data_IF_713004910819
#
_entry.id   IF_713004910819
#
_cell.length_a   1.000
_cell.length_b   1.000
_cell.length_c   1.000
_cell.angle_alpha   90.00
_cell.angle_beta   90.00
_cell.angle_gamma   90.00
#
_symmetry.space_group_name_H-M   'P 1'
#
loop_
_entity.id
_entity.type
_entity.pdbx_description
1 polymer ?
#
# COMPACT_ATOMS: atom_id res chain seq x y z
N UNK A 1 -42.10 6.08 -6.45
CA UNK A 1 -40.91 5.85 -6.23
C UNK A 1 -40.93 4.07 -6.31
N UNK A 2 -40.44 3.50 -7.61
CA UNK A 2 -40.25 1.96 -7.44
C UNK A 2 -38.43 1.69 -7.91
N UNK A 3 -38.55 0.93 -7.17
CA UNK A 3 -36.79 0.52 -6.61
C UNK A 3 -36.44 -0.99 -7.22
N UNK A 4 -35.32 -1.40 -8.47
CA UNK A 4 -35.13 -2.57 -8.49
C UNK A 4 -33.90 -3.02 -8.24
N UNK A 5 -33.25 -4.22 -7.65
CA UNK A 5 -31.80 -3.89 -7.56
C UNK A 5 -31.43 -5.46 -8.68
N UNK A 6 -30.61 -5.36 -9.11
CA UNK A 6 -29.57 -5.97 -9.81
C UNK A 6 -28.90 -6.80 -9.68
N UNK A 7 -28.22 -7.74 -9.33
CA UNK A 7 -26.38 -8.48 -9.14
C UNK A 7 -26.25 -8.86 -10.32
N UNK A 8 -25.23 -7.52 -10.74
CA UNK A 8 -23.89 -7.54 -11.88
C UNK A 8 -23.33 -8.79 -11.85
N UNK A 9 -22.16 -8.86 -10.47
CA UNK A 9 -21.38 -9.38 -10.70
C UNK A 9 -20.77 -9.82 -8.64
N UNK A 10 -20.24 -10.63 -8.28
CA UNK A 10 -20.12 -10.80 -6.75
C UNK A 10 -19.96 -9.19 -5.65
N UNK A 11 -19.49 -8.49 -6.50
CA UNK A 11 -18.96 -7.37 -5.84
C UNK A 11 -20.09 -5.91 -6.34
N UNK A 12 -20.49 -5.98 -7.34
CA UNK A 12 -21.26 -4.91 -7.75
C UNK A 12 -22.95 -4.80 -7.89
N UNK A 13 -23.56 -4.08 -7.62
CA UNK A 13 -25.05 -3.96 -7.90
C UNK A 13 -25.27 -2.69 -8.76
N UNK A 14 -26.13 -3.17 -9.74
CA UNK A 14 -26.73 -1.85 -10.19
C UNK A 14 -28.55 -1.66 -9.71
N UNK A 15 -28.66 -0.46 -8.99
CA UNK A 15 -29.98 0.06 -8.46
C UNK A 15 -30.45 0.76 -9.86
N UNK A 16 -32.12 0.08 -10.31
CA UNK A 16 -32.55 1.30 -11.37
C UNK A 16 -34.06 1.55 -10.37
N UNK A 17 -33.88 2.67 -10.75
CA UNK A 17 -35.55 3.65 -10.03
C UNK A 17 -35.63 4.32 -11.17
N UNK A 18 -37.16 3.81 -10.42
CA UNK A 18 -38.32 4.90 -11.53
C UNK A 18 -39.21 5.86 -10.56
N UNK A 19 -39.14 7.17 -10.65
CA UNK A 19 -39.72 8.00 -10.63
C UNK A 19 -41.06 8.19 -10.96
N UNK A 20 -42.14 8.42 -10.44
CA UNK A 20 -43.02 8.99 -11.24
C UNK A 20 -42.90 10.38 -11.28
N UNK A 21 -43.87 10.94 -12.76
CA UNK A 21 -43.51 12.14 -12.86
C UNK A 21 -44.22 12.99 -12.11
N UNK A 22 -45.17 12.92 -11.57
CA UNK A 22 -45.89 13.53 -10.71
C UNK A 22 -44.78 14.36 -9.67
N UNK A 23 -44.31 13.36 -8.64
CA UNK A 23 -42.98 13.27 -8.35
C UNK A 23 -42.04 14.27 -8.82
N UNK A 24 -41.49 13.98 -9.54
CA UNK A 24 -40.24 14.38 -10.87
C UNK A 24 -40.37 16.13 -10.97
N UNK A 25 -41.37 16.13 -11.30
CA UNK A 25 -41.78 17.26 -12.08
C UNK A 25 -42.02 18.50 -10.90
N UNK A 26 -42.86 18.05 -9.91
CA UNK A 26 -42.81 18.77 -8.63
C UNK A 26 -41.33 19.24 -8.15
N UNK A 27 -40.72 18.22 -8.16
CA UNK A 27 -39.30 19.18 -7.58
C UNK A 27 -38.63 19.53 -8.79
N UNK A 28 -38.79 19.44 -9.87
CA UNK A 28 -37.85 20.47 -10.93
C UNK A 28 -38.42 21.25 -10.64
N UNK A 29 -40.01 21.75 -10.82
CA UNK A 29 -40.48 23.35 -10.75
C UNK A 29 -39.65 23.80 -9.24
N UNK A 30 -40.03 23.47 -8.56
CA UNK A 30 -38.99 23.97 -7.29
C UNK A 30 -37.52 24.35 -7.36
N UNK A 31 -36.75 23.44 -7.66
CA UNK A 31 -35.55 23.55 -8.53
C UNK A 31 -35.15 24.88 -9.36
N UNK A 32 -35.92 24.63 -10.51
CA UNK A 32 -36.19 25.96 -11.64
C UNK A 32 -36.75 27.25 -10.91
N UNK A 33 -37.59 27.11 -9.48
CA UNK A 33 -37.65 28.56 -8.70
C UNK A 33 -36.53 28.75 -8.55
N UNK A 34 -35.79 28.21 -7.77
CA UNK A 34 -34.91 28.65 -7.26
C UNK A 34 -33.77 29.29 -7.86
N UNK A 35 -32.98 28.06 -8.82
CA UNK A 35 -32.31 28.46 -9.49
C UNK A 35 -32.80 29.96 -10.65
N UNK A 36 -34.04 30.14 -10.58
CA UNK A 36 -33.94 31.11 -11.82
C UNK A 36 -33.66 32.87 -10.31
N UNK A 37 -33.50 32.52 -9.40
CA UNK A 37 -33.38 33.95 -8.13
C UNK A 37 -31.93 34.20 -8.40
N UNK A 38 -31.04 32.83 -8.88
CA UNK A 38 -29.46 33.10 -8.77
C UNK A 38 -29.08 33.03 -10.66
N UNK A 39 -30.10 32.72 -11.57
CA UNK A 39 -29.33 33.25 -12.69
C UNK A 39 -30.01 34.30 -13.06
N UNK A 40 -28.66 35.18 -13.62
CA UNK A 40 -28.95 36.54 -14.33
C UNK A 40 -29.16 36.02 -15.81
N UNK A 41 -30.06 36.73 -16.59
CA UNK A 41 -30.68 36.59 -17.74
C UNK A 41 -30.64 37.73 -18.37
N UNK A 42 -29.67 37.70 -19.15
CA UNK A 42 -30.15 39.33 -20.38
C UNK A 42 -31.35 39.85 -20.43
N UNK A 43 -31.51 41.44 -20.10
CA UNK A 43 -32.41 41.94 -20.35
C UNK A 43 -33.48 41.80 -19.34
N UNK A 44 -32.98 41.11 -18.09
CA UNK A 44 -33.99 40.82 -16.83
C UNK A 44 -33.17 41.23 -15.65
N UNK A 45 -33.44 42.32 -15.03
CA UNK A 45 -33.36 42.18 -13.89
C UNK A 45 -33.11 40.50 -12.65
N UNK A 46 -31.60 40.62 -12.05
CA UNK A 46 -31.11 39.22 -11.41
C UNK A 46 -32.78 38.86 -10.58
N UNK A 47 -33.10 37.43 -10.93
CA UNK A 47 -34.38 36.71 -10.18
C UNK A 47 -35.65 37.73 -10.70
N UNK A 48 -35.95 38.29 -11.46
CA UNK A 48 -37.02 38.64 -12.40
C UNK A 48 -37.28 38.41 -13.69
N UNK A 49 -36.31 37.19 -14.08
CA UNK A 49 -37.19 36.75 -15.65
C UNK A 49 -38.09 35.77 -15.07
N UNK A 50 -39.12 35.73 -16.19
CA UNK A 50 -40.11 34.77 -16.38
C UNK A 50 -39.61 33.37 -16.71
N UNK A 51 -39.87 32.54 -15.42
CA UNK A 51 -39.36 30.86 -15.36
C UNK A 51 -39.78 30.17 -16.54
N UNK A 52 -40.42 30.35 -17.65
CA UNK A 52 -40.53 30.08 -19.19
C UNK A 52 -39.11 31.01 -20.00
N UNK A 53 -38.39 31.94 -19.67
CA UNK A 53 -37.83 32.19 -20.26
C UNK A 53 -36.17 31.18 -19.61
N UNK A 54 -36.26 31.91 -18.34
CA UNK A 54 -35.19 30.78 -17.77
C UNK A 54 -35.02 29.29 -17.91
N UNK A 55 -36.01 28.63 -17.94
CA UNK A 55 -35.96 27.33 -18.56
C UNK A 55 -35.44 27.49 -19.70
N UNK A 56 -35.93 27.93 -20.66
CA UNK A 56 -35.54 28.02 -22.45
C UNK A 56 -34.39 28.35 -22.16
N UNK A 57 -33.81 28.97 -22.18
CA UNK A 57 -32.24 29.54 -22.14
C UNK A 57 -31.11 29.36 -21.75
N UNK A 58 -31.75 28.47 -20.84
CA UNK A 58 -30.71 27.65 -19.37
C UNK A 58 -30.94 26.40 -19.46
N UNK A 59 -31.88 25.47 -20.29
CA UNK A 59 -32.22 24.32 -19.93
C UNK A 59 -31.62 23.11 -19.29
N UNK A 60 -29.96 23.16 -20.70
CA UNK A 60 -29.87 21.99 -20.21
C UNK A 60 -28.18 22.24 -18.74
N UNK A 61 -28.03 23.48 -18.72
CA UNK A 61 -28.05 23.92 -17.79
C UNK A 61 -28.22 23.54 -15.79
N UNK A 62 -29.88 24.10 -16.46
CA UNK A 62 -30.45 23.72 -15.24
C UNK A 62 -31.20 21.93 -14.90
N UNK A 63 -31.21 21.30 -15.95
CA UNK A 63 -31.57 19.68 -15.95
C UNK A 63 -30.26 19.29 -15.35
N UNK A 64 -29.07 19.38 -16.19
CA UNK A 64 -27.33 18.93 -15.57
C UNK A 64 -27.68 19.14 -14.28
N UNK A 65 -27.87 20.29 -13.32
CA UNK A 65 -27.77 20.58 -11.96
C UNK A 65 -29.01 19.88 -11.25
N UNK A 66 -29.74 20.00 -11.84
CA UNK A 66 -31.26 19.50 -11.41
C UNK A 66 -30.85 17.95 -11.22
N UNK A 67 -30.39 17.18 -12.08
CA UNK A 67 -30.05 15.72 -11.98
C UNK A 67 -28.78 15.74 -11.26
N UNK A 68 -27.63 15.97 -10.78
CA UNK A 68 -26.78 15.88 -9.96
C UNK A 68 -27.38 16.31 -8.30
N UNK A 69 -28.40 17.22 -8.19
CA UNK A 69 -29.08 17.37 -6.91
C UNK A 69 -30.11 16.00 -6.62
N UNK A 70 -30.72 16.06 -7.61
CA UNK A 70 -32.18 15.19 -6.99
C UNK A 70 -31.97 13.83 -7.05
N UNK A 71 -30.69 13.35 -7.91
CA UNK A 71 -30.53 11.78 -7.95
C UNK A 71 -29.29 11.61 -6.69
N UNK A 72 -28.57 12.63 -6.12
CA UNK A 72 -28.18 12.41 -4.90
C UNK A 72 -29.38 12.37 -3.35
N UNK A 73 -29.97 13.30 -3.68
CA UNK A 73 -31.65 13.32 -2.71
C UNK A 73 -32.05 11.59 -2.52
N UNK A 74 -32.40 10.99 -3.53
CA UNK A 74 -33.03 10.19 -3.70
C UNK A 74 -32.78 9.00 -3.70
N UNK A 75 -31.09 8.81 -4.13
CA UNK A 75 -29.78 7.83 -3.27
C UNK A 75 -30.06 7.71 -2.28
N UNK A 76 -29.97 8.77 -1.75
CA UNK A 76 -29.30 8.85 -0.10
C UNK A 76 -31.01 8.05 0.59
N UNK A 77 -31.72 8.60 0.11
CA UNK A 77 -33.39 7.89 0.27
C UNK A 77 -33.09 6.59 0.36
N UNK A 78 -33.21 5.71 -0.79
CA UNK A 78 -33.09 4.80 -0.79
C UNK A 78 -32.18 3.95 -0.20
N UNK A 79 -30.90 4.27 -0.17
CA UNK A 79 -29.90 3.83 0.75
C UNK A 79 -30.45 4.05 2.12
N UNK A 80 -30.83 4.62 2.63
CA UNK A 80 -31.47 4.72 4.28
C UNK A 80 -32.49 3.73 4.14
N UNK A 81 -33.45 3.72 3.58
CA UNK A 81 -34.72 3.02 3.18
C UNK A 81 -34.39 1.20 3.46
N UNK A 82 -33.17 1.09 2.85
CA UNK A 82 -32.93 -0.35 1.68
C UNK A 82 -31.57 -0.80 3.11
N UNK A 83 -31.07 -0.19 3.71
CA UNK A 83 -30.32 -0.36 4.47
C UNK A 83 -28.58 -0.47 3.93
N UNK A 84 -28.85 0.05 2.40
CA UNK A 84 -27.36 -0.45 1.78
C UNK A 84 -26.33 0.08 1.97
N UNK A 85 -25.38 -0.94 2.27
CA UNK A 85 -24.05 -0.79 2.70
C UNK A 85 -22.90 -0.51 0.85
N UNK A 86 -22.71 0.10 0.56
CA UNK A 86 -21.45 0.55 -0.04
C UNK A 86 -20.31 0.74 -0.21
N UNK A 87 -19.49 0.41 -0.86
CA UNK A 87 -17.60 0.60 -0.41
C UNK A 87 -17.11 2.43 -1.34
N UNK A 88 -17.27 2.56 -2.20
CA UNK A 88 -17.32 4.06 -2.73
C UNK A 88 -18.63 4.60 -3.53
N UNK A 89 -18.53 5.69 -4.35
CA UNK A 89 -19.05 6.99 -4.75
C UNK A 89 -20.08 5.60 -5.74
N UNK A 90 -21.18 6.03 -5.57
CA UNK A 90 -22.26 5.51 -6.73
C UNK A 90 -21.65 6.05 -7.77
N UNK A 91 -21.64 5.35 -8.72
CA UNK A 91 -21.49 5.80 -10.38
C UNK A 91 -22.93 5.77 -10.97
N UNK A 92 -23.48 6.79 -11.70
CA UNK A 92 -24.73 7.30 -12.33
C UNK A 92 -24.25 6.77 -13.75
N UNK A 93 -24.95 5.45 -14.12
CA UNK A 93 -24.64 4.84 -15.29
C UNK A 93 -25.88 5.80 -16.93
N UNK A 94 -26.72 5.80 -16.40
CA UNK A 94 -28.10 6.33 -17.25
C UNK A 94 -29.01 7.19 -16.74
N UNK A 95 -29.78 7.92 -16.84
CA UNK A 95 -30.85 8.83 -16.69
C UNK A 95 -31.67 9.39 -17.83
N UNK A 96 -32.47 8.84 -17.66
CA UNK A 96 -34.05 9.03 -18.46
C UNK A 96 -35.15 10.02 -18.33
N UNK A 97 -35.15 11.68 -17.82
CA UNK A 97 -36.24 12.12 -18.14
C UNK A 97 -36.82 12.99 -19.13
N UNK A 98 -37.86 13.04 -19.72
CA UNK A 98 -38.69 14.27 -20.13
C UNK A 98 -39.65 14.58 -19.54
N UNK A 99 -39.97 16.07 -19.00
CA UNK A 99 -41.07 16.45 -18.59
C UNK A 99 -42.55 16.14 -18.07
N UNK A 100 -43.13 15.34 -17.89
CA UNK A 100 -44.45 14.60 -18.24
C UNK A 100 -44.30 13.49 -17.80
N UNK A 101 -42.88 13.17 -18.09
CA UNK A 101 -43.07 11.41 -18.10
C UNK A 101 -42.10 11.08 -16.39
N UNK A 102 -42.01 9.76 -16.57
CA UNK A 102 -41.66 9.24 -15.39
C UNK A 102 -40.08 9.39 -15.27
N UNK A 103 -38.84 9.13 -14.02
CA UNK A 103 -37.81 9.65 -14.94
C UNK A 103 -37.19 7.99 -14.00
N UNK A 104 -36.62 8.06 -15.00
CA UNK A 104 -35.42 6.74 -15.00
C UNK A 104 -34.25 6.18 -14.70
N UNK A 105 -33.67 6.30 -13.43
CA UNK A 105 -32.33 6.34 -13.05
C UNK A 105 -31.47 4.79 -12.78
N UNK A 106 -30.51 4.77 -13.53
CA UNK A 106 -29.33 3.27 -13.14
C UNK A 106 -28.09 3.91 -12.72
N UNK A 107 -28.22 3.56 -11.59
CA UNK A 107 -26.84 3.55 -10.77
C UNK A 107 -26.03 2.12 -10.21
N UNK A 108 -24.89 1.96 -10.40
CA UNK A 108 -24.36 1.38 -10.06
C UNK A 108 -23.42 1.44 -8.27
N UNK A 109 -23.40 0.41 -7.69
CA UNK A 109 -22.48 0.52 -6.39
C UNK A 109 -21.77 -0.79 -6.67
N UNK A 110 -20.72 -0.44 -5.49
CA UNK A 110 -19.53 -1.56 -5.10
C UNK A 110 -19.93 -1.90 -3.85
N UNK A 111 -20.10 -3.39 -3.24
CA UNK A 111 -20.19 -3.68 -2.02
C UNK A 111 -19.11 -5.25 -1.88
N UNK A 112 -19.40 -5.27 -0.55
CA UNK A 112 -18.78 -6.54 0.17
C UNK A 112 -19.33 -7.74 -0.30
N UNK A 113 -18.76 -8.43 -1.16
CA UNK A 113 -18.77 -9.66 -1.72
C UNK A 113 -19.77 -10.23 -0.19
N UNK A 114 -20.64 -11.46 -0.55
CA UNK A 114 -21.01 -12.61 -0.04
C UNK A 114 -20.00 -14.17 -0.20
N UNK A 115 -18.84 -14.28 0.01
CA UNK A 115 -18.58 -15.38 -0.14
C UNK A 115 -18.34 -16.77 0.20
N UNK A 116 -18.32 -17.76 -0.05
CA UNK A 116 -18.86 -19.06 -0.15
C UNK A 116 -17.58 -19.82 -0.14
N UNK A 117 -17.41 -20.54 0.97
CA UNK A 117 -15.63 -21.21 0.66
C UNK A 117 -15.92 -22.74 0.78
N UNK A 118 -14.88 -23.10 -0.24
CA UNK A 118 -15.00 -24.69 -0.53
C UNK A 118 -14.71 -25.61 0.70
N UNK A 119 -13.72 -24.89 1.57
CA UNK A 119 -13.21 -25.40 2.31
C UNK A 119 -12.76 -24.61 3.13
N UNK A 120 -12.48 -24.35 5.22
CA UNK A 120 -12.34 -23.82 5.99
C UNK A 120 -11.65 -24.07 7.01
N UNK A 121 -11.99 -25.37 7.25
CA UNK A 121 -11.22 -26.53 8.01
C UNK A 121 -10.42 -27.52 7.54
N UNK A 122 -9.56 -28.09 8.45
CA UNK A 122 -8.41 -29.12 7.95
C UNK A 122 -7.74 -29.06 6.92
N UNK A 123 -7.47 -27.50 6.26
CA UNK A 123 -6.47 -26.79 5.19
C UNK A 123 -5.19 -27.32 5.31
N UNK A 124 -4.30 -27.47 4.17
CA UNK A 124 -3.00 -27.68 3.88
C UNK A 124 -2.41 -26.29 4.12
N UNK A 125 -1.66 -25.57 4.87
CA UNK A 125 -1.37 -24.41 4.64
C UNK A 125 0.18 -24.10 4.45
N UNK A 126 0.66 -23.92 3.18
CA UNK A 126 2.14 -23.75 3.23
C UNK A 126 2.64 -21.99 3.89
N UNK A 127 3.87 -22.76 4.46
CA UNK A 127 4.17 -20.94 5.68
C UNK A 127 5.78 -20.98 5.54
N UNK A 128 5.89 -19.89 5.98
CA UNK A 128 7.19 -19.30 6.60
C UNK A 128 7.70 -19.15 7.78
N UNK A 129 7.60 -19.88 8.96
CA UNK A 129 7.67 -19.22 10.30
C UNK A 129 9.06 -18.26 10.31
N UNK A 130 9.21 -17.43 11.22
CA UNK A 130 10.52 -17.46 11.65
C UNK A 130 11.36 -17.89 12.52
N UNK A 131 12.43 -18.43 12.61
CA UNK A 131 13.67 -19.23 13.24
C UNK A 131 13.89 -18.53 14.35
N UNK A 132 14.00 -18.91 15.41
CA UNK A 132 14.53 -17.61 16.77
C UNK A 132 16.02 -17.83 15.96
N UNK A 133 16.65 -18.98 16.08
CA UNK A 133 18.47 -18.98 16.16
C UNK A 133 18.67 -18.08 14.96
N UNK A 134 17.99 -18.21 13.87
CA UNK A 134 18.66 -17.02 13.00
C UNK A 134 18.16 -15.72 12.60
N UNK A 135 16.73 -15.07 13.78
CA UNK A 135 16.69 -13.84 14.16
C UNK A 135 17.61 -13.67 14.78
N UNK A 136 18.02 -14.47 16.02
CA UNK A 136 19.58 -13.90 16.84
C UNK A 136 20.63 -13.50 16.03
N UNK A 137 20.68 -14.69 15.47
CA UNK A 137 21.75 -14.22 14.18
C UNK A 137 21.96 -12.75 13.43
N UNK A 138 20.61 -12.34 12.90
CA UNK A 138 20.50 -11.67 12.32
C UNK A 138 20.79 -10.40 13.05
N UNK A 139 19.85 -10.13 14.23
CA UNK A 139 20.21 -9.67 15.18
C UNK A 139 21.54 -8.92 15.32
N UNK A 140 22.50 -9.34 16.11
CA UNK A 140 23.89 -9.43 16.21
C UNK A 140 24.75 -8.94 14.93
N UNK A 141 24.40 -9.51 13.72
CA UNK A 141 25.15 -9.29 12.80
C UNK A 141 24.71 -7.58 12.41
N UNK A 142 23.48 -7.47 12.62
CA UNK A 142 22.59 -5.86 12.73
C UNK A 142 23.78 -4.78 13.72
N UNK A 143 23.70 -5.20 14.65
CA UNK A 143 24.50 -4.60 16.06
C UNK A 143 26.06 -4.46 15.52
N UNK A 144 26.23 -5.74 14.80
CA UNK A 144 28.11 -5.31 13.99
C UNK A 144 27.82 -4.62 13.01
N UNK A 145 26.49 -4.33 12.15
CA UNK A 145 27.01 -3.16 11.49
C UNK A 145 26.75 -2.11 11.91
N UNK A 146 25.75 -1.79 12.90
CA UNK A 146 25.67 -0.46 13.78
C UNK A 146 26.60 0.38 14.29
N UNK A 147 27.63 -0.78 14.32
CA UNK A 147 29.09 -0.41 15.21
C UNK A 147 30.19 -0.41 14.39
N UNK A 148 30.10 -0.23 13.14
CA UNK A 148 31.27 -0.22 12.51
C UNK A 148 32.15 0.95 12.14
N UNK A 149 33.16 0.69 12.04
CA UNK A 149 34.15 2.34 11.72
C UNK A 149 34.76 2.22 10.53
N UNK A 150 34.67 3.35 9.80
CA UNK A 150 35.11 3.72 8.44
C UNK A 150 36.54 4.27 8.98
N UNK A 151 37.80 3.66 8.29
CA UNK A 151 38.93 3.94 8.28
C UNK A 151 39.37 4.11 6.53
N UNK A 152 40.47 5.03 6.50
CA UNK A 152 41.12 5.64 5.19
C UNK A 152 42.08 4.12 5.03
N UNK A 153 42.40 4.27 4.01
CA UNK A 153 42.81 2.84 3.41
C UNK A 153 43.95 3.48 2.18
N UNK A 154 45.18 2.90 2.47
CA UNK A 154 45.93 3.21 0.82
C UNK A 154 45.94 2.08 0.00
N UNK A 155 44.77 1.23 -0.10
CA UNK A 155 44.37 0.52 -1.35
C UNK A 155 43.34 -0.13 -1.23
N UNK A 156 43.23 0.46 -2.39
CA UNK A 156 40.78 -0.76 -2.60
C UNK A 156 41.32 -1.72 -2.38
N UNK A 157 40.36 -2.48 -2.04
CA UNK A 157 39.53 -3.53 -1.59
C UNK A 157 37.91 -3.95 -2.33
N UNK A 158 38.04 -5.45 -2.36
CA UNK A 158 36.33 -5.32 -2.46
C UNK A 158 35.64 -4.68 -1.42
N UNK A 159 34.30 -3.76 -1.68
CA UNK A 159 33.56 -3.17 -1.12
C UNK A 159 33.91 -2.05 -0.45
N UNK A 160 35.22 -1.42 -0.76
CA UNK A 160 35.74 -0.63 -0.41
C UNK A 160 35.30 0.76 -1.58
N UNK A 161 34.91 2.02 -0.48
CA UNK A 161 34.33 3.07 -1.07
C UNK A 161 35.52 3.96 -1.25
N UNK A 162 35.83 4.20 -2.95
CA UNK A 162 36.17 4.72 -3.58
C UNK A 162 36.49 6.68 -3.72
N UNK A 163 36.39 7.08 -3.51
CA UNK A 163 36.30 8.81 -3.91
C UNK A 163 37.41 8.92 -4.93
N UNK A 164 36.54 9.31 -6.69
CA UNK A 164 36.87 9.56 -7.16
C UNK A 164 37.29 11.16 -8.15
N UNK A 165 37.92 11.61 -8.79
CA UNK A 165 37.98 13.06 -9.79
C UNK A 165 37.11 12.48 -10.99
N UNK A 166 36.53 12.58 -11.52
CA UNK A 166 35.58 12.03 -12.91
C UNK A 166 35.93 13.42 -13.98
N UNK A 167 36.91 13.02 -14.71
CA UNK A 167 36.85 14.25 -15.97
C UNK A 167 36.17 13.46 -17.02
N UNK A 168 35.53 14.18 -17.96
CA UNK A 168 35.10 13.91 -19.09
C UNK A 168 34.19 14.70 -20.22
N UNK A 169 34.55 14.35 -21.12
CA UNK A 169 33.78 15.62 -22.18
C UNK A 169 32.73 15.38 -22.73
N UNK A 170 31.83 16.42 -22.73
CA UNK A 170 30.38 16.51 -23.58
C UNK A 170 30.31 17.72 -24.22
N UNK A 171 29.77 17.94 -25.46
CA UNK A 171 29.23 18.25 -26.43
C UNK A 171 31.06 19.45 -26.76
N UNK A 172 32.09 19.28 -26.34
CA UNK A 172 33.52 19.65 -26.95
C UNK A 172 33.89 20.85 -25.83
N UNK A 173 33.03 20.23 -24.16
CA UNK A 173 33.12 20.89 -23.10
C UNK A 173 34.17 19.82 -22.10
N UNK A 174 34.97 20.28 -21.30
CA UNK A 174 35.60 19.29 -20.67
C UNK A 174 34.58 19.42 -19.01
N UNK A 175 34.47 18.58 -18.58
CA UNK A 175 33.87 18.60 -17.39
C UNK A 175 34.60 17.81 -15.84
N UNK A 176 34.79 18.09 -14.90
CA UNK A 176 35.22 17.48 -13.68
C UNK A 176 34.23 17.45 -12.75
N UNK A 177 34.45 16.32 -11.78
CA UNK A 177 33.18 16.71 -10.93
C UNK A 177 33.39 15.24 -10.24
N UNK A 178 33.67 15.63 -8.49
CA UNK A 178 34.06 14.39 -7.25
C UNK A 178 32.92 13.71 -7.85
N UNK A 179 33.09 11.76 -7.42
CA UNK A 179 32.16 11.16 -7.25
C UNK A 179 32.83 10.01 -6.37
N UNK A 180 31.93 8.64 -5.72
CA UNK A 180 31.93 7.77 -5.23
C UNK A 180 31.72 6.55 -5.92
N UNK A 181 32.34 5.35 -5.85
CA UNK A 181 32.23 4.33 -6.55
C UNK A 181 32.88 3.32 -5.34
N UNK A 182 31.96 2.37 -5.58
CA UNK A 182 32.28 1.12 -4.73
C UNK A 182 33.47 0.31 -5.38
N UNK A 183 34.39 -0.34 -5.15
CA UNK A 183 35.30 -1.37 -5.38
C UNK A 183 34.52 -2.71 -5.33
N UNK A 184 35.08 -3.81 -6.56
CA UNK A 184 34.57 -4.83 -6.62
C UNK A 184 34.41 -5.84 -7.66
N UNK A 185 33.91 -6.29 -8.07
CA UNK A 185 34.36 -7.62 -8.69
C UNK A 185 33.29 -7.35 -10.43
N UNK A 186 32.21 -6.71 -9.65
CA UNK A 186 30.92 -6.36 -10.81
C UNK A 186 30.89 -5.45 -11.17
N UNK A 187 30.60 -4.77 -12.44
CA UNK A 187 29.90 -3.28 -12.86
C UNK A 187 28.92 -3.28 -12.89
N UNK A 188 28.44 -1.92 -12.24
CA UNK A 188 27.31 -2.04 -11.66
C UNK A 188 26.98 -0.32 -11.62
N UNK A 189 25.92 0.10 -11.60
CA UNK A 189 25.51 1.72 -10.77
C UNK A 189 26.61 2.23 -10.31
N UNK A 190 27.38 1.25 -8.78
CA UNK A 190 27.82 2.08 -8.03
C UNK A 190 28.80 1.16 -7.84
N UNK A 191 29.31 0.46 -8.56
CA UNK A 191 30.52 -0.38 -8.01
C UNK A 191 31.72 -0.51 -9.33
N UNK A 192 32.45 -0.57 -9.58
CA UNK A 192 33.49 -0.59 -10.62
C UNK A 192 34.82 -1.37 -10.22
N UNK A 193 34.39 -2.83 -11.35
CA UNK A 193 35.75 -3.94 -10.88
C UNK A 193 37.29 -3.05 -11.56
N UNK A 194 37.55 -1.61 -11.59
CA UNK A 194 38.98 -1.49 -12.45
C UNK A 194 39.26 -0.12 -11.04
N UNK A 195 38.33 -0.23 -10.24
CA UNK A 195 39.14 0.39 -8.56
C UNK A 195 39.57 -0.93 -8.10
N UNK A 196 39.46 -2.27 -8.33
CA UNK A 196 40.64 -3.15 -7.41
C UNK A 196 41.89 -2.72 -7.59
N UNK A 197 42.45 -3.21 -6.45
CA UNK A 197 43.83 -2.85 -6.42
C UNK A 197 44.03 -1.49 -6.19
N UNK A 198 43.80 -0.46 -6.96
CA UNK A 198 44.27 1.03 -7.17
C UNK A 198 44.59 1.77 -5.52
N UNK A 199 45.44 2.79 -5.81
CA UNK A 199 46.39 3.61 -4.41
C UNK A 199 45.66 4.91 -4.87
N UNK A 200 45.34 5.43 -3.62
CA UNK A 200 45.21 7.38 -4.02
C UNK A 200 46.18 7.66 -4.77
N UNK A 201 45.47 8.76 -5.62
CA UNK A 201 46.96 9.33 -6.62
C UNK A 201 46.73 8.31 -8.08
N UNK A 202 46.38 7.31 -8.38
CA UNK A 202 46.30 6.31 -8.99
C UNK A 202 44.96 7.23 -9.83
N UNK A 203 45.63 6.97 -11.47
CA UNK A 203 44.82 7.54 -12.29
C UNK A 203 44.07 6.18 -13.47
N UNK A 204 42.96 6.10 -13.47
CA UNK A 204 42.78 4.91 -14.83
C UNK A 204 41.76 5.59 -15.78
N UNK A 205 41.51 4.70 -16.69
CA UNK A 205 40.78 5.41 -18.15
C UNK A 205 39.43 4.23 -18.16
N UNK A 206 37.99 4.67 -17.76
CA UNK A 206 36.85 4.03 -17.96
C UNK A 206 36.13 4.73 -18.68
N UNK A 207 35.07 3.68 -19.66
CA UNK A 207 34.04 3.91 -19.95
C UNK A 207 32.88 3.89 -19.10
N UNK A 208 31.80 4.95 -18.65
CA UNK A 208 31.18 5.19 -17.65
C UNK A 208 29.45 6.14 -18.49
N UNK A 209 28.24 5.25 -18.04
CA UNK A 209 27.07 5.91 -18.59
C UNK A 209 26.77 7.12 -17.97
N UNK A 210 25.90 8.05 -18.65
CA UNK A 210 25.73 8.85 -18.22
C UNK A 210 24.73 8.84 -16.84
N UNK A 211 24.38 8.11 -16.54
CA UNK A 211 23.66 7.35 -15.44
C UNK A 211 24.64 7.35 -14.30
N UNK A 212 25.76 6.52 -14.48
CA UNK A 212 26.79 5.88 -13.36
C UNK A 212 27.72 7.46 -13.44
N UNK A 213 27.77 8.19 -13.88
CA UNK A 213 28.48 9.44 -13.67
C UNK A 213 27.63 10.27 -12.98
N UNK A 214 26.41 10.22 -12.88
CA UNK A 214 25.07 10.96 -12.03
C UNK A 214 25.14 11.15 -11.04
N UNK A 215 24.78 9.07 -11.17
CA UNK A 215 24.90 8.91 -9.83
C UNK A 215 25.69 8.82 -8.59
N UNK A 216 27.23 8.56 -9.46
CA UNK A 216 27.87 8.81 -8.29
C UNK A 216 28.15 10.32 -8.00
N UNK A 217 27.79 11.39 -8.86
CA UNK A 217 28.40 12.48 -8.69
C UNK A 217 27.81 13.59 -7.88
N UNK A 218 26.05 12.70 -7.66
CA UNK A 218 25.10 13.39 -7.47
C UNK A 218 24.53 14.81 -8.18
N UNK A 219 25.18 14.76 -9.30
CA UNK A 219 24.78 16.05 -9.87
C UNK A 219 23.55 15.91 -11.11
N UNK A 220 22.70 15.68 -10.56
CA UNK A 220 21.41 15.72 -11.76
C UNK A 220 20.87 16.74 -12.41
N UNK A 221 21.78 17.48 -12.29
CA UNK A 221 21.72 18.91 -13.44
C UNK A 221 22.66 18.54 -14.62
N UNK A 222 23.39 17.79 -14.41
CA UNK A 222 24.49 17.70 -15.74
C UNK A 222 23.52 17.27 -16.89
N UNK A 223 24.08 17.68 -18.03
CA UNK A 223 23.47 17.45 -19.55
C UNK A 223 23.64 16.51 -19.73
N UNK A 224 23.94 14.92 -19.38
CA UNK A 224 24.28 13.88 -20.08
C UNK A 224 22.82 12.88 -20.32
N UNK A 225 23.00 12.33 -21.50
CA UNK A 225 22.06 11.11 -21.73
C UNK A 225 22.14 9.84 -20.75
N UNK A 226 21.59 9.35 -20.21
CA UNK A 226 21.81 8.42 -18.64
C UNK A 226 22.55 7.20 -19.65
N UNK A 227 21.81 6.66 -20.60
CA UNK A 227 22.33 5.28 -21.54
C UNK A 227 23.97 5.31 -22.54
N UNK A 228 24.04 6.65 -22.88
CA UNK A 228 24.91 6.98 -23.03
C UNK A 228 26.64 6.55 -22.97
N UNK A 229 27.20 6.35 -22.99
CA UNK A 229 28.96 5.62 -23.31
C UNK A 229 30.04 7.07 -22.90
N UNK A 230 30.08 7.68 -21.80
CA UNK A 230 31.57 8.66 -22.04
C UNK A 230 33.03 7.94 -21.61
N UNK A 231 33.79 8.56 -22.13
CA UNK A 231 35.48 8.13 -21.87
C UNK A 231 35.98 8.82 -20.94
N UNK A 232 35.89 8.29 -19.72
CA UNK A 232 36.10 9.10 -18.41
C UNK A 232 37.66 8.72 -18.13
N UNK A 233 38.27 9.92 -17.40
CA UNK A 233 39.41 9.61 -16.58
C UNK A 233 39.26 9.95 -14.78
N UNK A 234 38.93 8.35 -14.49
CA UNK A 234 38.89 8.53 -12.86
C UNK A 234 40.51 8.79 -12.05
N UNK A 235 40.10 10.04 -10.76
CA UNK A 235 41.75 9.56 -10.30
C UNK A 235 41.41 9.73 -8.74
N UNK A 236 42.28 8.61 -8.28
CA UNK A 236 41.52 8.23 -6.98
C UNK A 236 42.17 9.08 -6.11
N UNK A 237 41.01 9.53 -5.56
CA UNK A 237 41.08 10.87 -4.15
C UNK A 237 41.25 10.29 -2.84
N UNK A 238 40.72 9.51 -1.91
CA UNK A 238 40.66 8.86 -1.20
C UNK A 238 39.65 7.57 -1.20
N UNK A 239 40.61 6.64 -0.55
CA UNK A 239 39.34 5.26 -0.51
C UNK A 239 39.43 5.00 1.39
N UNK A 240 38.05 4.40 1.39
CA UNK A 240 37.46 4.24 2.72
C UNK A 240 36.68 3.01 2.79
N UNK A 241 37.10 2.51 4.44
CA UNK A 241 36.52 0.67 3.66
C UNK A 241 35.53 1.07 5.50
N UNK A 242 34.49 0.40 5.55
CA UNK A 242 33.85 -0.26 6.31
C UNK A 242 34.26 -1.72 6.96
N UNK A 243 35.14 -1.33 8.44
CA UNK A 243 35.94 -2.11 9.52
C UNK A 243 34.52 -2.73 10.40
N UNK A 244 34.41 -3.83 10.33
CA UNK A 244 33.56 -4.78 11.07
C UNK A 244 33.97 -4.88 12.33
N UNK A 245 33.58 -4.61 13.82
CA UNK A 245 34.35 -5.26 14.38
C UNK A 245 34.03 -6.78 14.88
N UNK A 246 34.86 -7.79 15.40
CA UNK A 246 35.33 -8.60 15.36
C UNK A 246 33.45 -9.36 16.36
N UNK A 247 33.30 -10.54 16.24
CA UNK A 247 32.13 -11.03 17.45
C UNK A 247 32.96 -11.78 18.13
N UNK A 248 33.31 -10.98 19.48
CA UNK A 248 33.47 -11.55 20.64
C UNK A 248 33.75 -11.05 21.43
N UNK A 249 34.20 -11.37 22.50
CA UNK A 249 33.62 -11.15 24.33
C UNK A 249 34.11 -9.66 24.12
N UNK A 250 34.76 -8.97 23.80
CA UNK A 250 35.37 -7.41 23.63
C UNK A 250 33.76 -7.07 23.12
N UNK A 251 33.70 -7.15 21.80
CA UNK A 251 32.42 -6.24 21.31
C UNK A 251 31.23 -6.87 22.06
N UNK A 252 30.86 -7.67 23.00
CA UNK A 252 29.91 -7.97 23.86
C UNK A 252 29.98 -6.78 25.04
N UNK A 253 31.16 -7.20 25.79
CA UNK A 253 31.45 -5.94 26.73
C UNK A 253 31.45 -4.71 26.34
N UNK A 254 31.57 -4.15 25.36
CA UNK A 254 31.37 -2.89 24.81
C UNK A 254 29.53 -2.62 24.41
N UNK A 255 29.18 -3.82 24.33
CA UNK A 255 27.55 -3.54 24.09
C UNK A 255 26.78 -3.60 25.93
N UNK A 256 27.69 -3.90 26.70
CA UNK A 256 27.43 -3.96 28.44
C UNK A 256 26.58 -5.13 29.01
N UNK A 257 27.35 -6.30 27.54
CA UNK A 257 27.44 -7.99 28.64
C UNK A 257 28.51 -8.08 28.37
N UNK A 258 28.62 -9.49 29.78
CA UNK A 258 29.76 -9.96 30.10
C UNK A 258 30.04 -10.45 29.15
N UNK A 259 30.10 -11.53 28.37
CA UNK A 259 30.45 -12.30 27.29
C UNK A 259 29.85 -12.29 25.64
N UNK A 260 30.18 -12.57 24.94
CA UNK A 260 29.09 -12.93 23.43
C UNK A 260 28.24 -14.27 23.75
N UNK A 261 28.66 -15.43 24.88
CA UNK A 261 27.78 -16.10 25.02
C UNK A 261 26.67 -15.30 25.45
N UNK A 262 26.61 -14.32 26.86
CA UNK A 262 25.82 -13.96 27.59
C UNK A 262 24.78 -12.87 26.65
N UNK A 263 25.28 -12.61 25.56
CA UNK A 263 24.74 -11.47 24.73
C UNK A 263 23.99 -11.79 23.80
N UNK A 264 24.27 -13.34 23.35
CA UNK A 264 23.52 -14.18 22.35
C UNK A 264 22.02 -14.88 23.25
N UNK A 265 22.20 -14.97 24.60
CA UNK A 265 21.54 -15.39 25.45
C UNK A 265 20.31 -14.83 25.97
N UNK A 266 20.91 -13.51 25.95
CA UNK A 266 19.51 -12.60 26.72
C UNK A 266 19.00 -12.11 25.27
N UNK A 267 19.54 -11.79 24.24
CA UNK A 267 18.95 -11.41 22.50
C UNK A 267 18.01 -12.12 22.62
N UNK A 268 18.37 -13.97 22.50
CA UNK A 268 17.32 -15.00 22.46
C UNK A 268 15.98 -14.88 23.31
N UNK A 269 16.44 -14.93 24.60
CA UNK A 269 15.11 -14.31 25.57
C UNK A 269 14.77 -13.40 25.36
N UNK A 270 14.72 -12.17 24.49
CA UNK A 270 14.03 -10.84 24.45
C UNK A 270 13.18 -11.21 23.18
N UNK A 271 13.82 -12.02 21.79
CA UNK A 271 13.21 -12.32 20.78
C UNK A 271 12.42 -13.21 20.91
N UNK A 272 12.34 -14.52 22.03
CA UNK A 272 11.78 -15.28 21.98
C UNK A 272 10.23 -15.30 21.42
N UNK A 273 10.07 -14.41 23.06
CA UNK A 273 7.92 -14.24 22.80
C UNK A 273 7.75 -13.75 21.68
N UNK A 274 8.38 -12.15 21.02
CA UNK A 274 8.34 -11.58 20.02
C UNK A 274 7.97 -12.43 19.09
N UNK A 275 8.52 -13.04 18.57
CA UNK A 275 8.90 -14.16 17.14
C UNK A 275 7.65 -15.49 17.82
N UNK A 276 7.57 -15.99 18.61
CA UNK A 276 6.51 -16.76 18.70
C UNK A 276 4.96 -16.05 18.46
N UNK A 277 4.36 -14.85 19.03
CA UNK A 277 3.51 -13.65 18.41
C UNK A 277 3.67 -13.28 16.99
N UNK A 278 4.81 -12.91 16.11
CA UNK A 278 5.23 -12.66 15.01
C UNK A 278 4.46 -14.00 14.10
N UNK A 279 4.85 -15.22 14.27
CA UNK A 279 4.58 -16.73 14.01
C UNK A 279 3.16 -16.74 14.04
N UNK A 280 2.07 -16.45 14.56
CA UNK A 280 0.81 -16.34 14.68
C UNK A 280 0.19 -15.09 13.83
N UNK A 281 1.27 -14.43 13.56
CA UNK A 281 0.47 -13.38 12.29
C UNK A 281 0.63 -13.59 10.65
N UNK A 282 2.00 -14.86 10.84
CA UNK A 282 2.46 -15.20 9.95
C UNK A 282 1.54 -16.39 9.08
N UNK A 283 1.02 -17.78 10.59
CA UNK A 283 -0.13 -18.45 10.17
C UNK A 283 -0.90 -17.67 9.60
N UNK A 284 -1.79 -16.66 10.39
CA UNK A 284 -3.00 -16.04 9.91
C UNK A 284 -2.66 -15.57 8.93
N UNK A 285 -1.81 -14.78 8.25
CA UNK A 285 -1.88 -14.35 6.95
C UNK A 285 -1.69 -15.61 5.49
N UNK A 286 -0.71 -16.82 6.09
CA UNK A 286 -0.62 -17.79 5.32
C UNK A 286 -1.91 -18.13 4.91
N UNK A 287 -3.16 -18.24 6.03
CA UNK A 287 -4.33 -19.03 5.96
C UNK A 287 -5.31 -18.39 5.04
N UNK A 288 -5.12 -16.98 5.34
CA UNK A 288 -5.82 -15.81 4.28
C UNK A 288 -5.24 -16.26 2.74
N UNK A 289 -4.80 -16.12 2.45
CA UNK A 289 -3.73 -16.58 1.61
C UNK A 289 -4.27 -17.56 0.71
N UNK A 290 -4.12 -18.68 1.45
CA UNK A 290 -4.79 -20.10 1.33
C UNK A 290 -6.05 -20.45 0.98
N UNK A 291 -7.24 -19.31 2.09
CA UNK A 291 -8.39 -19.16 1.01
C UNK A 291 -8.46 -18.43 0.05
N UNK A 292 -7.89 -17.03 0.10
CA UNK A 292 -7.75 -16.27 -1.28
C UNK A 292 -7.50 -17.52 -2.34
N UNK A 293 -6.45 -18.23 -2.69
CA UNK A 293 -6.07 -18.88 -3.59
C UNK A 293 -6.63 -20.66 -3.89
N UNK A 294 -7.47 -20.90 -2.62
CA UNK A 294 -8.10 -22.72 -3.06
C UNK A 294 -10.37 -21.78 -3.72
N UNK A 295 -9.99 -20.02 -3.77
CA UNK A 295 -11.74 -19.65 -4.01
C UNK A 295 -11.22 -18.83 -4.80
N UNK A 296 -12.96 -18.25 -5.51
CA UNK A 296 -12.44 -17.02 -6.74
C UNK A 296 -13.31 -16.05 -5.97
N UNK A 297 -12.75 -15.19 -6.33
CA UNK A 297 -12.92 -13.64 -5.39
C UNK A 297 -12.59 -12.71 -6.30
N UNK A 298 -14.11 -11.49 -6.42
CA UNK A 298 -14.00 -10.71 -7.78
C UNK A 298 -14.05 -9.35 -6.41
N UNK A 299 -13.14 -8.42 -7.48
CA UNK A 299 -12.68 -7.41 -6.73
C UNK A 299 -13.44 -6.18 -6.97
N UNK A 300 -13.74 -5.27 -6.28
CA UNK A 300 -14.05 -4.21 -6.52
C UNK A 300 -13.46 -3.11 -7.23
N UNK A 301 -13.31 -3.14 -8.23
CA UNK A 301 -11.94 -2.55 -9.02
C UNK A 301 -12.02 -0.87 -8.72
N UNK A 302 -13.37 -0.10 -8.51
CA UNK A 302 -13.35 0.95 -8.38
C UNK A 302 -12.56 1.84 -7.69
N UNK A 303 -13.28 0.87 -6.32
CA UNK A 303 -13.10 1.31 -4.98
C UNK A 303 -11.29 1.24 -5.28
N UNK A 304 -11.03 0.05 -5.38
CA UNK A 304 -9.79 0.32 -5.40
C UNK A 304 -8.62 1.17 -6.49
N UNK A 305 -9.15 1.44 -7.26
CA UNK A 305 -8.78 2.89 -8.39
C UNK A 305 -8.30 3.67 -7.48
N UNK A 306 -9.74 4.45 -6.98
CA UNK A 306 -9.87 5.85 -5.91
C UNK A 306 -9.00 5.81 -5.02
N UNK A 307 -9.16 4.49 -4.50
CA UNK A 307 -8.20 4.84 -3.37
C UNK A 307 -6.50 4.62 -3.76
N UNK A 308 -6.27 4.14 -4.58
CA UNK A 308 -5.05 4.09 -5.26
C UNK A 308 -4.48 5.47 -5.83
N UNK A 309 -5.65 5.97 -6.76
CA UNK A 309 -5.42 7.78 -7.47
C UNK A 309 -5.65 8.84 -6.07
N UNK A 310 -6.19 8.42 -5.18
CA UNK A 310 -6.04 9.09 -3.63
C UNK A 310 -4.67 9.69 -2.92
N UNK A 311 -3.73 8.27 -3.01
CA UNK A 311 -2.52 8.36 -3.03
C UNK A 311 -1.51 8.84 -4.07
N UNK A 312 -1.48 9.03 -5.28
CA UNK A 312 -0.49 9.34 -6.04
C UNK A 312 -1.13 10.96 -6.62
N UNK A 313 -2.46 11.34 -5.90
CA UNK A 313 -2.91 12.44 -6.81
C UNK A 313 -1.83 14.08 -6.73
N UNK A 314 -0.66 13.85 -5.47
CA UNK A 314 0.39 14.69 -6.09
C UNK A 314 2.10 14.75 -6.04
N UNK A 315 1.87 13.30 -6.76
CA UNK A 315 3.00 12.94 -7.39
C UNK A 315 2.90 13.75 -8.97
N UNK A 316 3.59 14.52 -9.34
CA UNK A 316 3.79 14.49 -10.79
C UNK A 316 4.22 14.31 -11.94
N UNK A 317 5.22 13.26 -11.58
CA UNK A 317 6.64 12.29 -12.51
C UNK A 317 4.92 11.35 -13.26
N UNK A 318 4.68 11.19 -14.00
CA UNK A 318 4.15 10.10 -14.89
C UNK A 318 4.59 8.54 -14.42
N UNK A 319 5.77 8.65 -15.02
CA UNK A 319 6.66 6.90 -14.61
C UNK A 319 6.42 6.94 -12.79
N UNK A 320 7.07 7.63 -12.07
CA UNK A 320 6.62 7.63 -10.62
C UNK A 320 5.22 7.52 -9.99
N UNK A 321 4.63 8.24 -10.36
CA UNK A 321 2.88 8.36 -10.35
C UNK A 321 2.28 6.41 -10.28
N UNK A 322 3.01 6.32 -11.31
CA UNK A 322 2.18 4.80 -11.98
C UNK A 322 2.73 3.77 -11.36
N UNK A 323 3.90 3.97 -10.95
CA UNK A 323 4.70 2.96 -10.46
C UNK A 323 4.35 2.73 -8.95
N UNK A 324 4.08 3.86 -8.22
CA UNK A 324 3.48 3.88 -7.06
C UNK A 324 2.11 3.83 -7.10
N UNK A 325 1.58 4.04 -7.59
CA UNK A 325 -0.32 3.53 -8.05
C UNK A 325 -0.63 1.91 -8.37
N UNK A 326 0.09 1.29 -9.17
CA UNK A 326 0.57 -0.01 -8.92
C UNK A 326 0.47 -0.99 -7.53
N UNK A 327 1.42 -0.37 -7.02
CA UNK A 327 2.00 -0.77 -5.47
C UNK A 327 0.65 -0.35 -4.62
N UNK A 328 -0.05 0.98 -4.63
CA UNK A 328 -1.17 0.86 -3.71
C UNK A 328 -2.07 0.15 -3.89
N UNK A 329 -2.43 0.19 -5.29
CA UNK A 329 -3.61 -0.87 -6.24
C UNK A 329 -3.46 -1.99 -5.40
N UNK A 330 -2.62 -2.77 -5.52
CA UNK A 330 -2.13 -4.09 -5.23
C UNK A 330 -2.57 -4.15 -3.08
N UNK A 331 -1.48 -3.14 -2.72
CA UNK A 331 -1.59 -3.06 -1.09
C UNK A 331 -3.33 -3.08 -0.74
N UNK A 332 -3.85 -2.21 -1.52
CA UNK A 332 -5.32 -2.08 -0.97
C UNK A 332 -6.15 -3.26 -1.38
N UNK A 333 -5.85 -3.72 -2.51
CA UNK A 333 -6.33 -5.39 -3.16
C UNK A 333 -6.43 -6.24 -1.91
N UNK A 334 -5.18 -6.64 -1.48
CA UNK A 334 -4.97 -7.69 -0.81
C UNK A 334 -5.23 -7.11 0.88
N UNK A 335 -5.54 -6.04 1.62
CA UNK A 335 -6.26 -5.26 2.57
C UNK A 335 -7.41 -5.81 2.58
N UNK A 336 -8.09 -5.33 1.28
CA UNK A 336 -9.62 -5.33 1.36
C UNK A 336 -9.83 -7.54 0.75
N UNK A 337 -9.27 -8.18 0.07
CA UNK A 337 -9.78 -9.64 0.15
C UNK A 337 -9.16 -10.03 1.56
N UNK A 338 -8.09 -9.67 3.03
CA UNK A 338 -8.00 -10.22 3.59
C UNK A 338 -9.21 -9.53 4.83
N UNK A 339 -9.74 -8.73 4.65
CA UNK A 339 -10.55 -8.47 5.34
C UNK A 339 -12.07 -8.63 4.69
N UNK A 340 -12.53 -9.06 3.80
CA UNK A 340 -13.36 -9.76 3.29
C UNK A 340 -14.05 -11.26 3.41
N UNK A 341 -12.66 -12.05 3.92
CA UNK A 341 -12.36 -13.47 4.19
C UNK A 341 -12.73 -13.78 5.40
N UNK A 342 -11.86 -12.60 6.02
CA UNK A 342 -12.30 -12.84 7.76
C UNK A 342 -13.69 -12.28 8.49
N UNK A 343 -14.14 -11.07 7.86
CA UNK A 343 -15.52 -11.22 8.08
C UNK A 343 -16.78 -11.94 7.24
N UNK A 344 -16.34 -12.68 6.27
CA UNK A 344 -17.50 -13.87 5.49
C UNK A 344 -16.99 -14.65 6.90
N UNK A 345 -15.78 -15.27 6.88
CA UNK A 345 -15.73 -16.51 8.22
C UNK A 345 -15.62 -16.11 9.41
N UNK A 346 -16.52 -14.80 10.09
CA UNK A 346 -16.89 -14.37 11.30
C UNK A 346 -18.51 -14.49 11.09
N UNK A 347 -19.26 -14.84 10.01
CA UNK A 347 -20.31 -15.35 9.83
C UNK A 347 -21.19 -16.71 9.49
N UNK A 348 -19.75 -17.37 8.90
CA UNK A 348 -20.07 -18.80 9.43
C UNK A 348 -19.56 -19.76 10.36
N UNK A 349 -18.57 -18.65 11.34
CA UNK A 349 -18.05 -19.00 12.99
C UNK A 349 -17.92 -17.97 13.64
N UNK A 350 -19.28 -17.27 14.12
CA UNK A 350 -19.40 -16.31 14.78
C UNK A 350 -18.17 -16.56 16.29
N UNK A 351 -17.78 -15.22 16.43
CA UNK A 351 -16.83 -15.30 17.98
C UNK A 351 -17.79 -14.34 18.36
N UNK A 352 -17.98 -14.71 19.98
CA UNK A 352 -18.34 -14.11 20.80
C UNK A 352 -17.33 -13.40 21.67
N UNK A 353 -16.88 -12.25 21.81
CA UNK A 353 -15.51 -11.40 22.50
C UNK A 353 -15.99 -11.63 23.86
N UNK A 354 -14.61 -11.79 24.69
CA UNK A 354 -14.70 -11.58 26.10
C UNK A 354 -13.98 -11.42 26.05
N UNK A 355 -13.81 -10.42 27.90
CA UNK A 355 -12.84 -9.51 28.10
C UNK A 355 -11.23 -10.41 28.57
N UNK A 356 -11.52 -11.83 28.38
CA UNK A 356 -10.22 -12.54 28.40
C UNK A 356 -9.38 -12.26 27.18
N UNK A 357 -10.10 -12.44 26.15
CA UNK A 357 -10.11 -12.59 24.59
C UNK A 357 -9.46 -11.21 24.23
N UNK A 358 -10.02 -10.32 25.01
CA UNK A 358 -10.06 -8.90 24.32
C UNK A 358 -8.43 -8.60 25.32
N UNK A 359 -7.83 -9.06 26.16
CA UNK A 359 -6.57 -9.04 26.74
C UNK A 359 -5.58 -9.75 26.45
N UNK A 360 -5.66 -10.72 25.80
CA UNK A 360 -4.76 -12.29 25.00
C UNK A 360 -4.51 -11.47 23.58
N UNK A 361 -5.65 -10.46 22.70
CA UNK A 361 -5.51 -9.83 22.11
C UNK A 361 -4.26 -8.10 22.00
N UNK A 362 -5.01 -7.73 23.10
CA UNK A 362 -4.13 -6.34 23.46
C UNK A 362 -2.85 -6.87 23.34
N UNK A 363 -2.18 -7.91 24.47
CA UNK A 363 -1.02 -9.01 25.20
C UNK A 363 -0.53 -9.01 23.67
N UNK A 364 -1.21 -9.75 22.75
CA UNK A 364 -0.81 -9.80 21.47
C UNK A 364 0.45 -8.86 20.49
N UNK A 365 -0.71 -7.77 20.34
CA UNK A 365 -0.45 -6.72 19.60
C UNK A 365 0.85 -6.13 20.61
N UNK A 366 0.65 -5.62 22.06
CA UNK A 366 1.76 -4.92 22.73
C UNK A 366 2.96 -5.95 22.13
N UNK A 367 3.51 -6.91 21.84
CA UNK A 367 4.60 -7.89 22.12
C UNK A 367 5.21 -7.85 20.60
N UNK A 368 4.22 -7.71 19.72
CA UNK A 368 4.35 -7.31 18.36
C UNK A 368 5.20 -6.39 18.46
N UNK A 369 4.98 -5.36 19.14
CA UNK A 369 4.72 -3.88 18.44
C UNK A 369 6.12 -3.29 20.11
N UNK A 370 6.67 -4.78 20.61
CA UNK A 370 7.62 -4.43 21.52
C UNK A 370 7.81 -3.19 22.79
N UNK A 371 6.30 -3.66 23.43
CA UNK A 371 5.98 -2.32 24.20
C UNK A 371 4.83 -3.54 25.08
N UNK A 372 4.82 -3.07 26.70
CA UNK A 372 4.06 -3.35 27.99
C UNK A 372 2.53 -3.78 27.29
N UNK A 373 2.00 -4.24 27.76
CA UNK A 373 0.19 -4.27 27.71
C UNK A 373 -0.39 -3.02 28.18
N UNK A 374 0.41 -2.40 29.48
CA UNK A 374 0.20 -0.97 30.29
C UNK A 374 0.39 -0.43 29.05
N UNK A 375 1.27 0.04 28.87
CA UNK A 375 1.71 0.98 27.42
C UNK A 375 1.28 1.05 26.48
N UNK A 376 0.65 -0.21 25.65
CA UNK A 376 0.04 -0.07 24.73
C UNK A 376 -1.45 0.27 25.04
N UNK A 377 -2.10 -0.04 25.62
CA UNK A 377 -3.59 0.39 26.55
C UNK A 377 -3.52 1.64 26.57
N UNK A 378 -2.57 2.43 27.58
CA UNK A 378 -2.46 3.85 27.39
C UNK A 378 -2.20 4.80 26.00
N UNK A 379 -1.28 4.30 25.17
CA UNK A 379 -1.12 4.49 24.02
C UNK A 379 -2.33 4.90 23.01
N UNK A 380 -3.25 3.43 22.81
CA UNK A 380 -4.26 2.92 22.08
C UNK A 380 -5.23 3.12 22.46
N UNK A 381 -5.49 4.03 23.90
CA UNK A 381 -6.50 3.89 24.21
C UNK A 381 -8.23 4.14 23.78
N UNK A 382 -8.08 4.48 22.55
CA UNK A 382 -9.18 5.29 21.65
C UNK A 382 -9.43 4.18 20.90
N UNK A 383 -8.39 3.84 20.52
CA UNK A 383 -8.43 2.58 19.54
C UNK A 383 -9.20 1.51 20.35
N UNK A 384 -8.58 0.99 21.36
CA UNK A 384 -9.32 -0.16 22.26
C UNK A 384 -10.23 -0.24 22.44
N UNK A 385 -10.85 1.37 22.48
CA UNK A 385 -12.84 1.40 22.79
C UNK A 385 -13.35 1.45 21.94
N UNK A 386 -12.99 1.20 20.37
CA UNK A 386 -13.51 1.28 19.13
C UNK A 386 -14.39 -0.12 18.61
N UNK A 387 -15.57 0.32 18.09
CA UNK A 387 -16.45 -1.47 17.86
C UNK A 387 -15.32 -1.69 16.40
N UNK A 388 -14.24 -1.22 15.76
CA UNK A 388 -13.14 -2.03 14.48
C UNK A 388 -12.68 -2.42 15.72
N UNK A 389 -11.87 -2.03 16.62
CA UNK A 389 -10.91 -3.09 17.82
C UNK A 389 -11.55 -4.14 17.97
N UNK A 390 -12.68 -4.24 18.46
CA UNK A 390 -13.57 -5.11 18.93
C UNK A 390 -13.84 -6.31 17.45
N UNK A 391 -14.17 -5.78 16.13
CA UNK A 391 -13.88 -6.34 15.10
C UNK A 391 -12.90 -7.23 14.64
N UNK A 392 -11.86 -6.44 14.84
CA UNK A 392 -10.34 -7.21 14.38
C UNK A 392 -9.61 -8.10 15.42
N UNK A 393 -9.69 -8.01 16.75
CA UNK A 393 -9.64 -8.89 17.78
C UNK A 393 -10.79 -10.54 17.22
N UNK A 394 -12.53 -10.29 16.75
CA UNK A 394 -12.77 -11.54 16.65
C UNK A 394 -12.44 -11.98 15.08
N UNK A 395 -11.58 -10.72 13.85
CA UNK A 395 -10.97 -11.66 13.25
C UNK A 395 -9.91 -12.20 13.68
N UNK A 396 -9.07 -12.09 14.43
CA UNK A 396 -7.62 -13.01 15.13
C UNK A 396 -8.04 -14.16 15.77
N UNK A 397 -9.18 -14.45 16.45
CA UNK A 397 -9.65 -15.24 16.64
C UNK A 397 -10.37 -16.33 16.12
N UNK A 398 -10.98 -15.95 14.76
CA UNK A 398 -11.41 -16.84 13.73
C UNK A 398 -10.78 -17.96 12.98
N UNK A 399 -9.62 -17.09 12.75
CA UNK A 399 -8.49 -17.39 12.45
C UNK A 399 -7.60 -17.99 13.17
N UNK A 400 -7.13 -18.10 14.55
CA UNK A 400 -6.66 -18.70 15.45
C UNK A 400 -7.63 -20.58 15.35
N UNK A 401 -8.56 -19.89 15.28
CA UNK A 401 -9.60 -21.37 15.53
C UNK A 401 -9.43 -22.07 13.86
N UNK A 402 -9.44 -21.51 12.88
CA UNK A 402 -9.04 -22.17 11.81
C UNK A 402 -8.28 -22.87 12.14
N UNK A 403 -6.68 -22.55 12.55
CA UNK A 403 -5.36 -22.48 13.09
C UNK A 403 -5.18 -23.51 13.36
N UNK A 404 -6.11 -23.74 14.58
CA UNK A 404 -6.42 -25.32 15.23
C UNK A 404 -6.34 -26.52 14.64
N UNK A 405 -6.81 -26.33 13.30
CA UNK A 405 -7.26 -27.48 12.33
C UNK A 405 -6.32 -27.82 11.53
N UNK A 406 -5.98 -26.20 11.08
CA UNK A 406 -4.79 -26.68 9.66
C UNK A 406 -3.02 -27.62 10.32
N UNK A 407 -3.06 -27.92 8.70
CA UNK A 407 -1.44 -28.57 9.00
C UNK A 407 -0.87 -27.75 8.28
N UNK A 408 0.52 -27.33 8.86
CA UNK A 408 1.34 -26.18 8.57
C UNK A 408 2.35 -26.88 7.97
N UNK A 409 2.49 -26.42 6.17
CA UNK A 409 3.95 -26.81 6.15
C UNK A 409 4.56 -25.96 5.52
N UNK A 410 5.97 -26.21 6.02
CA UNK A 410 7.07 -24.91 5.69
C UNK A 410 7.30 -25.56 4.32
N UNK A 411 7.46 -24.18 4.00
CA UNK A 411 7.89 -23.63 2.34
C UNK A 411 9.50 -23.35 2.16
N UNK A 412 10.64 -23.98 1.35
CA UNK A 412 11.57 -23.72 1.33
C UNK A 412 12.23 -22.81 0.73
N UNK A 413 11.93 -21.96 -0.55
CA UNK A 413 11.66 -21.18 -1.11
C UNK A 413 11.64 -19.53 -0.66
N UNK A 414 11.95 -18.86 -0.49
CA UNK A 414 11.91 -17.19 -0.07
C UNK A 414 10.47 -16.35 -0.77
N UNK A 415 9.45 -15.63 -0.68
CA UNK A 415 8.72 -14.95 -1.57
C UNK A 415 9.59 -13.55 -0.89
N UNK A 416 9.93 -12.91 -2.43
CA UNK A 416 10.26 -11.69 -2.31
C UNK A 416 8.93 -10.72 -2.17
N UNK A 417 7.97 -10.97 -2.04
CA UNK A 417 6.80 -10.06 -1.34
C UNK A 417 6.00 -10.63 -0.69
N UNK A 418 5.23 -9.64 0.33
CA UNK A 418 4.42 -10.14 1.19
C UNK A 418 3.59 -11.00 1.03
N UNK A 419 3.19 -11.02 -0.26
CA UNK A 419 2.01 -12.04 -0.71
C UNK A 419 2.42 -12.59 -2.07
N UNK A 420 1.99 -13.72 -1.97
CA UNK A 420 2.39 -14.73 -3.16
C UNK A 420 2.55 -14.53 -4.26
N UNK A 421 3.46 -14.56 -5.31
CA UNK A 421 3.25 -14.00 -6.66
C UNK A 421 2.01 -14.00 -7.59
N UNK A 422 1.05 -15.48 -6.84
CA UNK A 422 0.18 -15.85 -7.28
C UNK A 422 -1.02 -15.29 -7.00
N UNK A 423 -0.82 -14.32 -5.95
CA UNK A 423 -2.05 -13.24 -5.37
C UNK A 423 -1.98 -11.74 -6.07
N UNK A 424 -0.50 -11.80 -6.41
CA UNK A 424 -0.47 -10.35 -7.13
C UNK A 424 -0.38 -10.53 -8.17
N UNK A 425 -0.08 -11.95 -9.33
CA UNK A 425 -0.80 -12.11 -10.89
C UNK A 425 -2.29 -12.13 -10.73
N UNK A 426 -3.06 -12.75 -10.00
CA UNK A 426 -4.42 -12.73 -9.60
C UNK A 426 -4.86 -11.04 -10.12
N UNK A 427 -4.42 -10.31 -9.12
CA UNK A 427 -4.51 -8.90 -8.59
C UNK A 427 -4.52 -8.39 -9.92
N UNK A 428 -3.45 -8.25 -10.77
CA UNK A 428 -2.77 -7.64 -11.83
C UNK A 428 -3.45 -7.69 -13.36
N UNK A 429 -4.07 -9.31 -13.39
CA UNK A 429 -4.91 -9.92 -14.37
C UNK A 429 -6.29 -9.19 -14.07
N UNK A 430 -6.74 -9.02 -13.03
CA UNK A 430 -8.35 -7.93 -12.96
C UNK A 430 -8.03 -6.43 -12.97
N UNK A 431 -7.14 -6.39 -12.51
CA UNK A 431 -6.70 -4.76 -12.76
C UNK A 431 -6.62 -4.19 -14.23
#
# INVERSE_FOLDING_TARGET
>A
MQVEFNQLNAVTKEINLTIPSEEVDKEYEKYLKKSAQEISVPGFRKGKAPLNVVERMYEDKIRNYFYEYYIDEVFSKVVKENEIKYLHYPEVKDVQWEKGNDMTIKIEIEHEPVLEFKQIEGLTVPYKPLVLEEEVNNFIKELQKSNCRIIDVETARETDNVNVEITFQHNNETFTRTGNFFAGTEHNLDMLPELLGLKIGDKIKVKLTGREIINSTQDYKLPLDNDAEYDCELMVNSISRIEYPELDDEFAKDMEFDSLEDMKAKIRDDLKLKIEHSNIDIENEAIITKLFTDNEFALPKKTLSYLAEEQVKDIKNDNVMRYYYDRYYISFACALLSLYITNNLLRFMPIELTDEMKEEYINHLAIVKDMSSEAYKEKYKDDISSENFARDAQRYFVLRKIAQTCEFVIKEEPEENSYPESVIETIKEEQ
#
